data_IF_505871306938
#
_entry.id   IF_505871306938
#
_cell.length_a   1.000
_cell.length_b   1.000
_cell.length_c   1.000
_cell.angle_alpha   90.00
_cell.angle_beta   90.00
_cell.angle_gamma   90.00
#
_symmetry.space_group_name_H-M   'P 1'
#
loop_
_entity.id
_entity.type
_entity.pdbx_description
1 polymer ?
#
# COMPACT_ATOMS: atom_id res chain seq x y z
N UNK A 1 -4.00 3.51 7.34
CA UNK A 1 -3.37 2.51 8.22
C UNK A 1 -2.40 3.49 8.95
N UNK A 2 -1.55 4.23 8.67
CA UNK A 2 -0.45 4.86 9.34
C UNK A 2 -1.41 6.23 10.02
N UNK A 3 -2.34 6.77 9.02
CA UNK A 3 -3.05 7.56 9.05
C UNK A 3 -3.68 7.81 10.20
N UNK A 4 -3.87 6.48 10.69
CA UNK A 4 -4.73 6.13 12.24
C UNK A 4 -4.30 6.69 13.53
N UNK A 5 -2.41 5.63 13.18
CA UNK A 5 -1.68 6.33 13.80
C UNK A 5 -1.44 7.95 14.11
N UNK A 6 -1.35 8.25 13.36
CA UNK A 6 -0.77 10.23 13.16
C UNK A 6 -2.13 10.70 13.62
N UNK A 7 -3.33 10.32 13.50
CA UNK A 7 -3.96 10.61 13.70
C UNK A 7 -4.66 11.45 15.14
N UNK A 8 -4.44 10.11 15.99
CA UNK A 8 -4.20 9.53 17.43
C UNK A 8 -2.79 10.07 18.19
N UNK A 9 -2.06 10.14 17.50
CA UNK A 9 -0.76 10.87 18.06
C UNK A 9 -0.02 9.26 18.76
N UNK A 10 -0.31 8.26 18.24
CA UNK A 10 -0.03 6.90 18.76
C UNK A 10 1.55 6.85 17.99
N UNK A 11 2.75 6.74 18.98
CA UNK A 11 4.22 6.26 18.43
C UNK A 11 3.85 5.14 17.79
N UNK A 12 3.89 4.87 16.40
CA UNK A 12 3.85 3.51 15.55
C UNK A 12 3.85 3.29 14.47
N UNK A 13 4.62 2.81 13.73
CA UNK A 13 5.19 2.57 12.45
C UNK A 13 4.53 1.13 12.02
N UNK A 14 3.15 1.69 10.47
CA UNK A 14 2.93 0.85 10.00
C UNK A 14 4.08 0.21 8.92
N UNK A 15 4.14 -1.10 8.81
CA UNK A 15 5.66 -1.98 8.24
C UNK A 15 4.81 -2.74 7.32
N UNK A 16 4.88 -2.69 5.76
CA UNK A 16 4.23 -3.78 4.87
C UNK A 16 5.50 -4.11 4.08
N UNK A 17 5.96 -5.54 3.98
CA UNK A 17 6.31 -5.90 2.89
C UNK A 17 5.86 -5.99 1.45
N UNK A 18 6.67 -5.99 0.12
CA UNK A 18 6.08 -5.97 -1.16
C UNK A 18 5.57 -7.04 -1.11
N UNK A 19 6.13 -7.94 -0.95
CA UNK A 19 5.10 -9.40 -1.61
C UNK A 19 4.21 -9.81 -1.26
N UNK A 20 3.89 -8.75 0.22
CA UNK A 20 2.72 -9.25 0.73
C UNK A 20 1.30 -8.37 0.14
N UNK A 21 1.52 -7.54 -0.77
CA UNK A 21 1.02 -6.54 -1.60
C UNK A 21 0.70 -7.23 -2.53
N UNK A 22 -0.73 -7.69 -3.23
CA UNK A 22 -1.06 -8.02 -4.41
C UNK A 22 -2.61 -7.38 -5.04
N UNK A 23 -2.92 -7.48 -6.64
CA UNK A 23 -3.94 -7.06 -6.76
C UNK A 23 -3.99 -8.28 -7.76
N UNK A 24 -5.70 -7.80 -8.60
CA UNK A 24 -5.89 -8.78 -9.43
C UNK A 24 -6.31 -8.19 -10.82
N UNK A 25 -6.13 -8.92 -11.85
CA UNK A 25 -6.21 -8.41 -13.11
C UNK A 25 -8.55 -8.63 -13.41
N UNK A 26 -8.85 -7.03 -13.68
CA UNK A 26 -10.33 -7.77 -13.63
C UNK A 26 -10.38 -6.65 -15.34
N UNK A 27 -10.77 -7.44 -16.74
CA UNK A 27 -10.60 -7.46 -17.75
C UNK A 27 -12.13 -6.64 -18.42
N UNK A 28 -12.94 -6.74 -17.58
CA UNK A 28 -14.60 -5.81 -17.84
C UNK A 28 -14.48 -4.16 -17.61
N UNK A 29 -13.13 -3.84 -16.42
CA UNK A 29 -12.97 -2.38 -16.03
C UNK A 29 -11.51 -2.11 -16.58
N UNK A 30 -11.07 -2.80 -17.53
CA UNK A 30 -9.49 -2.55 -17.48
C UNK A 30 -8.73 -2.42 -16.16
N UNK A 31 -8.76 -3.09 -15.14
CA UNK A 31 -8.10 -2.69 -14.48
C UNK A 31 -6.88 -3.86 -14.25
N UNK A 32 -5.75 -3.34 -14.76
CA UNK A 32 -4.50 -4.32 -14.55
C UNK A 32 -3.93 -4.32 -13.63
N UNK A 33 -3.91 -5.61 -12.83
CA UNK A 33 -2.93 -6.28 -11.80
C UNK A 33 -1.63 -5.35 -11.76
N UNK A 34 -0.62 -5.62 -12.44
CA UNK A 34 0.14 -4.64 -12.16
C UNK A 34 0.78 -3.34 -12.19
N UNK A 35 -0.48 -2.75 -12.80
CA UNK A 35 -0.56 -1.57 -12.62
C UNK A 35 -0.82 -0.92 -11.77
N UNK A 36 -2.53 -1.37 -11.23
CA UNK A 36 -2.70 -1.45 -9.58
C UNK A 36 -1.49 -1.74 -8.39
N UNK A 37 -1.34 -2.82 -8.42
CA UNK A 37 -0.43 -2.98 -7.46
C UNK A 37 1.19 -1.59 -7.30
N UNK A 38 1.33 -1.46 -8.57
CA UNK A 38 2.71 -0.40 -8.32
C UNK A 38 1.67 1.07 -7.51
N UNK A 39 0.61 1.38 -8.25
CA UNK A 39 -0.03 2.34 -7.51
C UNK A 39 -0.90 2.05 -6.15
N UNK A 40 -1.13 1.30 -5.88
CA UNK A 40 -1.26 0.70 -3.96
C UNK A 40 -0.20 1.00 -3.16
N UNK A 41 1.10 0.71 -3.94
CA UNK A 41 2.21 0.63 -3.20
C UNK A 41 3.04 1.93 -3.21
N UNK A 42 2.60 2.81 -4.06
CA UNK A 42 2.72 4.37 -3.88
C UNK A 42 1.74 5.24 -3.61
N UNK A 43 0.32 4.57 -3.30
CA UNK A 43 -0.35 5.14 -2.38
C UNK A 43 0.06 5.19 -0.93
N UNK A 44 0.97 3.93 -0.78
CA UNK A 44 1.06 3.51 1.03
C UNK A 44 1.92 4.21 0.93
N UNK A 45 2.78 4.10 0.52
CA UNK A 45 4.16 5.02 0.86
C UNK A 45 3.49 6.73 0.58
N UNK A 46 3.07 7.61 -0.12
CA UNK A 46 2.56 8.13 0.22
C UNK A 46 1.29 9.10 1.49
N UNK A 47 1.02 7.45 2.07
CA UNK A 47 0.78 7.68 3.45
C UNK A 47 1.13 7.65 4.46
N UNK A 48 2.66 8.03 4.41
CA UNK A 48 3.68 7.32 5.22
C UNK A 48 3.50 5.93 6.06
N UNK A 49 3.08 4.83 5.01
CA UNK A 49 3.34 3.41 5.48
C UNK A 49 4.92 3.02 5.03
N UNK A 50 5.53 2.47 6.01
CA UNK A 50 6.59 2.18 5.79
C UNK A 50 7.00 0.50 4.28
N UNK A 51 6.94 0.91 3.23
CA UNK A 51 7.03 -0.64 2.25
C UNK A 51 8.70 -0.75 2.43
N UNK A 52 8.94 -2.28 2.39
CA UNK A 52 9.95 -2.50 2.42
C UNK A 52 10.54 -3.55 1.57
N UNK A 53 11.52 -3.95 0.84
CA UNK A 53 11.96 -5.07 0.12
C UNK A 53 13.00 -6.35 1.07
N UNK A 54 12.88 -7.10 1.05
CA UNK A 54 13.79 -8.07 1.76
C UNK A 54 15.39 -7.90 1.54
#
# INVERSE_FOLDING_TARGET
MQTYFNHHGYDGQVIVPIYAVDTYDLDVTNHNGDLMNVVFLYSMIGNGVKVVRD
#
